data_IF_802480440013
#
_entry.id   IF_802480440013
#
_cell.length_a   1.000
_cell.length_b   1.000
_cell.length_c   1.000
_cell.angle_alpha   90.00
_cell.angle_beta   90.00
_cell.angle_gamma   90.00
#
_symmetry.space_group_name_H-M   'P 1'
#
loop_
_entity.id
_entity.type
_entity.pdbx_description
1 polymer ?
#
# COMPACT_ATOMS: atom_id res chain seq x y z
N UNK A 1 -65.68 -37.30 91.69
CA UNK A 1 -65.43 -38.33 90.04
C UNK A 1 -64.44 -38.02 89.59
N UNK A 2 -63.69 -38.33 88.86
CA UNK A 2 -62.86 -38.59 87.76
C UNK A 2 -61.20 -37.33 87.91
N UNK A 3 -60.74 -38.39 88.35
CA UNK A 3 -59.13 -38.03 87.88
C UNK A 3 -58.64 -38.49 86.59
N UNK A 4 -57.46 -38.30 85.89
CA UNK A 4 -56.89 -38.45 84.93
C UNK A 4 -57.04 -38.42 83.60
N UNK A 5 -56.20 -37.99 82.64
CA UNK A 5 -56.46 -38.00 81.17
C UNK A 5 -55.35 -37.31 80.85
N UNK A 6 -54.15 -37.67 80.49
CA UNK A 6 -52.79 -36.93 80.04
C UNK A 6 -52.69 -37.81 78.39
N UNK A 7 -53.13 -36.43 77.96
CA UNK A 7 -53.08 -36.72 76.22
C UNK A 7 -51.92 -35.68 76.25
N UNK A 8 -51.03 -35.98 75.38
CA UNK A 8 -49.57 -35.72 74.94
C UNK A 8 -50.35 -34.98 73.54
N UNK A 9 -50.41 -34.19 73.27
CA UNK A 9 -50.66 -33.03 72.13
C UNK A 9 -49.02 -33.25 71.60
N UNK A 10 -48.39 -33.87 70.92
CA UNK A 10 -47.04 -34.02 70.22
C UNK A 10 -46.74 -32.81 69.08
N UNK A 11 -46.61 -31.90 69.08
CA UNK A 11 -46.24 -30.50 67.99
C UNK A 11 -45.75 -31.24 66.61
N UNK A 12 -46.81 -31.60 66.05
CA UNK A 12 -46.11 -31.42 64.67
C UNK A 12 -45.88 -30.18 63.93
N UNK A 13 -44.17 -29.77 64.02
CA UNK A 13 -43.66 -28.82 63.30
C UNK A 13 -44.08 -29.39 61.85
N UNK A 14 -44.77 -28.38 61.22
CA UNK A 14 -45.12 -28.28 59.80
C UNK A 14 -44.13 -27.12 59.46
N UNK A 15 -42.57 -27.93 59.04
CA UNK A 15 -41.94 -26.84 58.36
C UNK A 15 -42.78 -26.88 57.19
N UNK A 16 -43.12 -25.77 56.98
CA UNK A 16 -43.75 -25.57 55.52
C UNK A 16 -42.31 -24.29 55.06
N UNK A 17 -41.99 -25.14 53.96
CA UNK A 17 -40.63 -24.25 52.82
C UNK A 17 -41.53 -23.41 52.33
N UNK A 18 -42.05 -22.88 52.98
CA UNK A 18 -42.83 -21.43 51.39
C UNK A 18 -41.84 -19.97 51.18
N UNK A 19 -40.72 -21.15 50.36
CA UNK A 19 -40.16 -19.28 49.74
C UNK A 19 -41.46 -19.71 48.90
N UNK A 20 -42.05 -18.37 49.15
CA UNK A 20 -43.11 -17.49 48.61
C UNK A 20 -42.19 -16.59 47.89
N UNK A 21 -41.89 -16.94 46.66
CA UNK A 21 -41.48 -15.74 45.39
C UNK A 21 -42.03 -14.64 45.71
N UNK A 22 -41.95 -13.55 46.68
CA UNK A 22 -42.66 -12.61 46.92
C UNK A 22 -43.25 -11.36 46.04
N UNK A 23 -43.74 -11.40 45.39
CA UNK A 23 -44.93 -10.51 44.14
C UNK A 23 -45.13 -9.04 44.72
N UNK A 24 -44.88 -8.48 44.16
CA UNK A 24 -45.16 -6.73 45.04
C UNK A 24 -45.79 -5.78 43.13
N UNK A 25 -46.08 -4.83 43.89
CA UNK A 25 -46.32 -4.05 43.03
C UNK A 25 -44.95 -2.56 42.71
N UNK A 26 -44.14 -2.09 41.69
CA UNK A 26 -43.46 -1.46 41.55
C UNK A 26 -44.12 -0.10 42.82
N UNK A 27 -44.94 1.01 41.96
CA UNK A 27 -45.56 1.63 44.05
C UNK A 27 -45.49 1.35 44.72
N UNK A 28 -45.27 -0.23 45.62
CA UNK A 28 -45.48 -0.57 46.71
C UNK A 28 -43.82 -0.51 47.50
N UNK A 29 -43.18 -0.60 46.91
CA UNK A 29 -41.62 -0.58 47.14
C UNK A 29 -41.01 0.83 47.86
N UNK A 30 -40.93 1.48 47.76
CA UNK A 30 -40.37 2.67 48.35
C UNK A 30 -41.43 2.94 49.72
N UNK A 31 -42.70 2.44 50.03
CA UNK A 31 -43.04 2.39 51.17
C UNK A 31 -43.09 0.57 52.19
N UNK A 32 -42.28 0.03 51.48
CA UNK A 32 -41.81 -1.53 52.17
C UNK A 32 -41.35 -1.46 52.88
N UNK A 33 -41.78 -2.09 54.25
CA UNK A 33 -41.20 -2.18 56.06
C UNK A 33 -41.12 -3.40 56.37
N UNK A 34 -41.84 -4.24 55.79
CA UNK A 34 -41.60 -5.91 56.07
C UNK A 34 -40.72 -6.91 55.38
N UNK A 35 -39.94 -6.27 54.32
CA UNK A 35 -38.71 -7.48 53.86
C UNK A 35 -38.21 -7.90 54.97
N UNK A 36 -38.05 -9.41 54.55
CA UNK A 36 -37.18 -10.20 55.53
C UNK A 36 -35.89 -9.88 54.75
N UNK A 37 -34.42 -10.08 55.29
CA UNK A 37 -32.83 -10.14 54.69
C UNK A 37 -32.89 -11.13 53.89
N UNK A 38 -32.40 -10.92 52.70
CA UNK A 38 -32.18 -11.85 51.98
C UNK A 38 -32.78 -12.14 50.97
N UNK A 39 -34.68 -12.51 51.34
CA UNK A 39 -35.83 -12.97 50.29
C UNK A 39 -35.54 -12.00 48.81
N UNK A 40 -35.81 -12.88 47.87
CA UNK A 40 -36.00 -12.39 46.74
C UNK A 40 -37.26 -11.44 46.50
N UNK A 41 -37.77 -10.16 45.87
CA UNK A 41 -38.55 -9.49 45.76
C UNK A 41 -39.08 -9.43 44.25
N UNK A 42 -40.12 -9.74 43.43
CA UNK A 42 -40.24 -9.45 41.95
C UNK A 42 -41.25 -7.98 41.71
N UNK A 43 -41.31 -7.05 41.33
CA UNK A 43 -42.26 -6.22 40.79
C UNK A 43 -43.05 -7.10 39.42
N UNK A 44 -44.24 -6.95 39.79
CA UNK A 44 -45.45 -7.50 38.71
C UNK A 44 -45.99 -6.65 37.82
N UNK A 45 -45.30 -5.50 37.84
CA UNK A 45 -45.67 -4.58 36.86
C UNK A 45 -44.62 -3.76 36.04
N UNK A 46 -43.27 -4.14 36.16
CA UNK A 46 -42.16 -3.57 36.35
C UNK A 46 -41.18 -4.59 35.86
N UNK A 47 -41.16 -5.81 36.34
CA UNK A 47 -40.54 -6.89 36.34
C UNK A 47 -38.73 -6.60 37.14
N UNK A 48 -39.19 -5.56 38.52
CA UNK A 48 -37.50 -5.33 38.53
C UNK A 48 -37.33 -6.35 39.83
N UNK A 49 -36.08 -6.88 39.77
CA UNK A 49 -35.93 -7.91 41.04
C UNK A 49 -35.07 -6.82 42.09
N UNK A 50 -35.47 -7.42 43.39
CA UNK A 50 -35.18 -6.45 44.83
C UNK A 50 -34.86 -7.61 45.50
N UNK A 51 -34.07 -7.12 46.63
CA UNK A 51 -33.75 -8.23 47.76
C UNK A 51 -34.04 -7.34 48.98
N UNK A 52 -34.17 -8.04 50.30
CA UNK A 52 -34.61 -7.45 51.54
C UNK A 52 -33.57 -7.23 52.06
N UNK A 53 -33.64 -6.24 52.99
CA UNK A 53 -32.77 -5.94 53.85
C UNK A 53 -32.95 -5.70 55.24
N UNK A 54 -31.89 -5.69 56.30
CA UNK A 54 -32.20 -5.97 57.76
C UNK A 54 -33.50 -5.25 58.64
N UNK A 55 -33.37 -3.91 57.91
CA UNK A 55 -34.11 -2.85 58.05
C UNK A 55 -35.83 -3.27 57.50
N UNK A 56 -35.90 -4.22 56.84
CA UNK A 56 -37.42 -3.96 56.00
C UNK A 56 -37.58 -3.84 54.77
N UNK A 57 -36.87 -2.83 54.29
CA UNK A 57 -36.66 -2.09 53.20
C UNK A 57 -36.07 -2.94 52.21
N UNK A 58 -36.40 -2.57 50.92
CA UNK A 58 -36.01 -3.33 49.59
C UNK A 58 -35.01 -2.26 49.26
N UNK A 59 -34.08 -3.42 48.44
CA UNK A 59 -32.42 -2.79 47.61
C UNK A 59 -32.88 -3.33 46.13
N UNK A 60 -32.90 -2.56 45.09
CA UNK A 60 -33.11 -3.33 43.84
C UNK A 60 -32.03 -3.89 43.59
N UNK A 61 -31.54 -4.84 43.02
CA UNK A 61 -30.35 -5.61 42.20
C UNK A 61 -30.75 -5.33 40.98
N UNK A 62 -29.57 -4.80 40.04
CA UNK A 62 -29.43 -3.91 38.69
C UNK A 62 -30.60 -4.14 37.95
N UNK A 63 -30.56 -3.01 36.56
CA UNK A 63 -31.72 -3.64 35.86
C UNK A 63 -30.80 -4.76 34.63
N UNK A 64 -31.80 -5.57 33.82
CA UNK A 64 -31.31 -6.75 32.77
C UNK A 64 -31.08 -5.91 31.76
N UNK A 65 -31.16 -4.15 31.44
CA UNK A 65 -31.32 -3.87 30.25
C UNK A 65 -30.25 -3.37 29.71
N UNK A 66 -29.06 -3.07 30.35
CA UNK A 66 -28.11 -2.65 29.61
C UNK A 66 -27.63 -3.26 28.14
N UNK A 67 -28.36 -2.20 27.37
CA UNK A 67 -28.14 -2.52 26.07
C UNK A 67 -26.54 -1.73 24.86
N UNK A 68 -25.66 -2.18 24.72
CA UNK A 68 -24.60 -1.35 24.20
C UNK A 68 -24.97 -1.57 22.61
N UNK A 69 -25.03 -0.54 22.03
CA UNK A 69 -25.02 -0.45 20.72
C UNK A 69 -24.43 0.00 19.66
N UNK A 70 -23.96 -0.45 18.68
CA UNK A 70 -23.43 0.17 17.26
C UNK A 70 -24.94 0.31 15.86
N UNK A 71 -24.69 1.84 15.61
CA UNK A 71 -25.65 1.94 14.75
C UNK A 71 -24.94 2.97 13.61
N UNK A 72 -24.61 2.37 12.23
CA UNK A 72 -24.27 2.98 11.04
C UNK A 72 -24.88 3.97 10.68
N UNK A 73 -23.88 5.49 10.65
CA UNK A 73 -25.06 6.46 10.36
C UNK A 73 -24.77 7.12 9.00
N UNK A 74 -24.66 5.58 8.00
CA UNK A 74 -24.46 6.03 6.28
C UNK A 74 -23.81 6.89 6.08
N UNK A 75 -23.09 7.63 6.89
CA UNK A 75 -22.47 9.17 6.78
C UNK A 75 -20.62 8.97 6.91
N UNK A 76 -20.26 7.89 7.03
CA UNK A 76 -18.79 7.60 7.06
C UNK A 76 -19.00 7.61 8.68
N UNK A 77 -19.60 7.35 9.37
CA UNK A 77 -19.09 7.12 10.93
C UNK A 77 -20.35 6.13 11.49
N UNK A 78 -19.94 5.79 12.63
CA UNK A 78 -20.52 4.76 13.65
C UNK A 78 -20.98 5.74 14.26
N UNK A 79 -22.16 5.15 15.32
CA UNK A 79 -22.42 5.47 16.82
C UNK A 79 -22.47 4.60 17.86
N UNK A 80 -21.34 4.56 18.63
CA UNK A 80 -21.54 3.54 19.79
C UNK A 80 -22.46 4.33 21.09
N UNK A 81 -23.23 3.18 21.29
CA UNK A 81 -24.25 3.97 22.38
C UNK A 81 -23.96 3.11 23.86
N UNK A 82 -23.76 3.27 24.90
CA UNK A 82 -23.01 2.49 26.21
C UNK A 82 -24.52 2.59 26.87
N UNK A 83 -24.53 1.59 28.19
CA UNK A 83 -25.37 1.42 28.85
C UNK A 83 -25.82 2.47 29.41
N UNK A 84 -25.18 3.42 29.90
CA UNK A 84 -25.58 4.64 30.62
C UNK A 84 -26.27 5.79 29.40
N UNK A 85 -26.23 5.37 28.30
CA UNK A 85 -27.48 6.11 26.88
C UNK A 85 -26.62 6.99 26.59
N UNK A 86 -25.21 7.36 26.71
CA UNK A 86 -24.23 8.15 26.44
C UNK A 86 -23.31 7.64 24.97
N UNK A 87 -23.50 8.45 24.06
CA UNK A 87 -23.13 8.25 22.52
C UNK A 87 -21.58 8.96 21.99
N UNK A 88 -20.88 8.03 21.82
CA UNK A 88 -20.13 8.29 21.41
C UNK A 88 -20.04 8.58 19.48
N UNK A 89 -19.61 9.42 19.13
CA UNK A 89 -19.03 8.68 17.19
C UNK A 89 -17.95 8.35 17.20
N UNK A 90 -17.83 7.46 16.38
CA UNK A 90 -16.44 6.75 15.71
C UNK A 90 -16.61 6.90 14.07
N UNK A 91 -14.88 7.18 13.33
CA UNK A 91 -15.09 7.48 12.39
C UNK A 91 -14.92 6.33 11.38
N UNK A 92 -15.23 6.21 10.29
CA UNK A 92 -14.80 4.76 9.59
C UNK A 92 -13.74 5.20 8.60
N UNK A 93 -12.64 4.62 8.50
CA UNK A 93 -11.90 4.35 7.58
C UNK A 93 -12.61 4.41 6.06
N UNK A 94 -11.69 5.18 4.99
CA UNK A 94 -12.39 5.53 3.79
C UNK A 94 -11.16 5.72 2.76
N UNK A 95 -11.89 5.28 1.38
CA UNK A 95 -10.33 4.78 0.59
C UNK A 95 -11.57 6.20 -0.89
N UNK A 96 -10.45 6.90 -0.81
CA UNK A 96 -10.51 8.17 -1.90
C UNK A 96 -9.90 8.51 -3.15
N UNK A 97 -10.62 8.43 -4.11
CA UNK A 97 -10.05 8.76 -5.38
C UNK A 97 -9.47 10.33 -5.82
N UNK A 98 -8.54 10.46 -5.29
CA UNK A 98 -8.13 12.28 -6.00
C UNK A 98 -8.01 12.80 -7.09
N UNK A 99 -8.57 12.04 -8.85
CA UNK A 99 -8.79 12.16 -9.89
C UNK A 99 -7.67 12.30 -10.68
N UNK A 100 -6.52 12.28 -9.67
CA UNK A 100 -5.31 11.41 -10.36
C UNK A 100 -4.39 10.24 -10.54
N UNK A 101 -4.82 9.35 -10.20
CA UNK A 101 -4.28 8.25 -10.65
C UNK A 101 -3.61 7.78 -9.04
N UNK A 102 -3.79 8.63 -7.67
CA UNK A 102 -3.72 8.15 -6.67
C UNK A 102 -5.13 8.27 -6.08
N UNK A 103 -4.85 7.38 -5.28
CA UNK A 103 -5.98 6.77 -4.13
C UNK A 103 -5.56 6.63 -2.36
N UNK A 104 -6.28 7.79 -1.55
CA UNK A 104 -5.65 7.73 0.20
C UNK A 104 -6.54 6.91 0.63
N UNK A 105 -6.20 5.85 1.61
CA UNK A 105 -6.53 5.70 2.44
C UNK A 105 -6.39 6.27 3.48
N UNK A 106 -7.65 6.66 4.29
CA UNK A 106 -7.54 7.41 5.75
C UNK A 106 -8.09 7.13 6.91
N UNK A 107 -7.20 6.45 8.04
CA UNK A 107 -7.90 5.85 8.95
C UNK A 107 -8.65 6.73 9.83
N UNK A 108 -8.83 8.19 9.91
CA UNK A 108 -9.60 9.38 10.41
C UNK A 108 -9.24 9.33 11.28
N UNK A 109 -8.08 9.31 11.97
CA UNK A 109 -6.98 9.63 12.92
C UNK A 109 -6.10 11.14 12.42
N UNK A 110 -6.11 11.28 11.04
CA UNK A 110 -5.31 12.18 11.03
C UNK A 110 -4.76 12.32 9.67
N UNK A 111 -4.52 13.30 8.70
CA UNK A 111 -3.48 13.11 7.67
C UNK A 111 -2.47 12.12 7.37
N UNK A 112 -1.59 12.19 8.78
CA UNK A 112 -0.56 11.62 8.84
C UNK A 112 -0.40 10.04 9.06
N UNK A 113 -1.09 9.50 8.96
CA UNK A 113 -1.94 7.82 8.84
C UNK A 113 -2.20 7.29 8.10
N UNK A 114 -2.58 8.86 6.69
CA UNK A 114 -3.37 8.56 5.31
C UNK A 114 -2.12 7.97 4.42
N UNK A 115 -2.19 6.33 4.15
CA UNK A 115 -1.54 5.87 2.43
C UNK A 115 -1.96 5.94 1.71
N UNK A 116 -0.77 7.23 1.05
CA UNK A 116 -1.40 6.99 -0.63
C UNK A 116 -0.78 6.33 -1.91
N UNK A 117 -2.19 5.42 -2.24
CA UNK A 117 -1.46 4.31 -3.41
C UNK A 117 -1.41 4.99 -5.29
N UNK A 118 -0.60 4.74 -5.68
CA UNK A 118 -0.01 5.05 -6.71
C UNK A 118 -0.38 4.28 -7.71
N UNK A 119 -1.65 3.91 -8.71
CA UNK A 119 -1.83 3.29 -9.64
C UNK A 119 -1.69 3.49 -11.04
N UNK A 120 -1.47 4.73 -11.23
CA UNK A 120 -0.98 5.56 -12.76
C UNK A 120 0.36 4.65 -12.84
N UNK A 121 1.03 3.37 -12.46
CA UNK A 121 1.71 3.14 -13.13
C UNK A 121 1.50 2.08 -14.90
N UNK A 122 1.69 3.74 -15.63
CA UNK A 122 1.42 3.72 -17.11
C UNK A 122 2.06 2.07 -17.77
N UNK A 123 0.70 2.02 -18.28
CA UNK A 123 0.75 0.56 -19.17
C UNK A 123 2.36 0.80 -20.15
N UNK A 124 2.88 0.66 -19.71
CA UNK A 124 4.34 0.74 -20.49
C UNK A 124 5.21 -0.80 -20.29
N UNK A 125 5.66 -1.38 -21.11
CA UNK A 125 7.01 -2.69 -21.02
C UNK A 125 7.80 -2.11 -20.53
N UNK A 126 7.97 -1.56 -19.13
CA UNK A 126 9.29 -0.76 -18.57
C UNK A 126 9.33 -1.04 -17.26
N UNK A 127 10.18 -2.07 -16.98
CA UNK A 127 9.89 -1.94 -14.97
C UNK A 127 10.74 -0.73 -14.74
N UNK A 128 10.10 -0.34 -14.37
CA UNK A 128 10.60 1.38 -13.62
C UNK A 128 11.07 0.96 -12.15
N UNK A 129 12.23 -0.02 -12.32
CA UNK A 129 12.79 0.45 -10.66
C UNK A 129 12.96 1.87 -11.08
N UNK A 130 13.85 2.65 -10.24
CA UNK A 130 14.24 3.87 -10.39
C UNK A 130 15.71 3.73 -10.46
N UNK A 131 16.60 2.15 -10.81
CA UNK A 131 17.38 1.48 -10.81
C UNK A 131 17.42 0.96 -12.21
N UNK A 132 16.29 0.55 -13.06
CA UNK A 132 16.48 -0.27 -14.29
C UNK A 132 15.27 -0.01 -14.84
N UNK A 133 15.59 0.25 -16.46
CA UNK A 133 14.74 0.45 -17.38
C UNK A 133 14.70 -0.79 -18.50
N UNK A 134 13.83 -1.23 -19.08
CA UNK A 134 13.62 -1.64 -20.41
C UNK A 134 12.56 -1.52 -21.35
N UNK A 135 12.68 -1.74 -22.17
CA UNK A 135 11.44 -1.44 -23.57
C UNK A 135 12.47 -2.79 -24.39
N UNK A 136 11.02 -3.41 -24.96
CA UNK A 136 11.20 -4.72 -25.31
C UNK A 136 10.47 -4.63 -27.08
N UNK A 137 9.90 -2.95 -27.40
CA UNK A 137 9.24 -2.76 -28.50
C UNK A 137 10.10 -2.85 -29.84
N UNK A 138 10.17 -4.06 -30.11
CA UNK A 138 11.04 -3.72 -31.50
C UNK A 138 10.75 -2.52 -32.55
N UNK A 139 11.73 -2.25 -33.17
CA UNK A 139 11.87 -0.82 -34.03
C UNK A 139 12.41 -1.22 -35.28
N UNK A 140 11.54 -1.20 -36.48
CA UNK A 140 11.63 -1.41 -37.59
C UNK A 140 12.77 -0.82 -38.35
N UNK A 141 14.24 -0.09 -38.83
CA UNK A 141 14.83 0.57 -39.96
C UNK A 141 15.58 0.29 -40.97
N UNK A 142 14.29 1.36 -41.98
CA UNK A 142 14.38 0.74 -43.46
C UNK A 142 15.28 2.25 -43.89
N UNK A 143 15.60 3.26 -43.34
CA UNK A 143 16.16 4.20 -43.98
C UNK A 143 17.81 4.23 -43.72
N UNK A 144 18.16 5.19 -44.03
CA UNK A 144 19.86 5.59 -44.11
C UNK A 144 20.33 6.63 -43.51
N UNK A 145 18.80 7.04 -43.20
CA UNK A 145 19.19 8.39 -42.62
C UNK A 145 18.66 8.07 -40.87
N UNK A 146 19.58 9.27 -40.21
CA UNK A 146 19.46 8.78 -38.67
C UNK A 146 17.71 8.96 -38.15
N UNK A 147 17.20 8.41 -37.67
CA UNK A 147 15.93 7.96 -37.22
C UNK A 147 15.77 9.04 -35.82
N UNK A 148 14.88 9.70 -35.27
CA UNK A 148 14.70 10.64 -33.78
C UNK A 148 14.12 9.18 -32.79
N UNK A 149 14.92 9.40 -31.77
CA UNK A 149 14.70 8.56 -30.79
C UNK A 149 13.85 7.12 -30.62
N UNK A 150 14.73 6.26 -31.94
CA UNK A 150 14.40 5.25 -32.05
C UNK A 150 13.86 4.25 -30.51
N UNK A 151 15.18 4.27 -29.69
CA UNK A 151 15.06 4.10 -28.40
C UNK A 151 15.31 5.50 -27.19
N UNK A 152 14.64 5.01 -25.82
CA UNK A 152 14.83 6.67 -25.48
C UNK A 152 14.60 6.40 -23.73
N UNK A 153 15.26 6.91 -23.03
CA UNK A 153 15.15 7.06 -21.64
C UNK A 153 15.65 8.07 -20.78
N UNK A 154 15.02 8.61 -19.98
CA UNK A 154 15.69 9.66 -18.86
C UNK A 154 16.52 9.07 -17.84
N UNK A 155 17.99 9.38 -18.11
CA UNK A 155 18.60 9.54 -16.52
C UNK A 155 18.45 10.89 -15.75
N UNK A 156 18.36 10.54 -14.59
CA UNK A 156 17.67 11.60 -13.94
C UNK A 156 19.09 12.40 -13.49
N UNK A 157 18.70 13.82 -13.02
CA UNK A 157 19.63 14.09 -12.47
C UNK A 157 21.06 13.92 -11.38
N UNK A 158 21.79 14.47 -11.20
CA UNK A 158 22.94 13.95 -10.55
C UNK A 158 23.31 12.03 -11.16
N UNK A 159 22.59 11.45 -11.85
CA UNK A 159 22.84 10.21 -11.71
C UNK A 159 24.03 9.98 -12.25
N UNK A 160 25.02 10.34 -12.73
CA UNK A 160 26.47 10.32 -13.19
C UNK A 160 27.11 11.04 -12.82
N UNK A 161 27.20 10.92 -11.10
CA UNK A 161 28.39 11.86 -10.76
C UNK A 161 29.32 10.98 -10.56
N UNK A 162 30.51 11.16 -9.94
CA UNK A 162 31.49 10.51 -9.73
C UNK A 162 31.36 9.04 -9.32
N UNK A 163 32.22 8.19 -9.65
CA UNK A 163 31.97 7.06 -9.46
C UNK A 163 30.40 5.99 -9.64
N UNK A 164 29.57 7.11 -10.19
CA UNK A 164 28.53 6.40 -11.12
C UNK A 164 28.00 6.10 -12.76
N UNK A 165 27.75 5.48 -13.21
CA UNK A 165 27.48 5.20 -14.29
C UNK A 165 26.22 4.40 -14.92
N UNK A 166 25.87 4.30 -16.14
CA UNK A 166 24.64 3.79 -17.12
C UNK A 166 25.38 2.97 -17.86
N UNK A 167 25.00 1.45 -17.72
CA UNK A 167 25.21 0.82 -18.43
C UNK A 167 23.49 0.58 -19.25
N UNK A 168 23.84 0.43 -20.83
CA UNK A 168 22.95 0.47 -21.96
C UNK A 168 23.09 -0.98 -22.44
N UNK A 169 22.18 -1.83 -22.77
CA UNK A 169 22.43 -2.77 -23.50
C UNK A 169 21.11 -3.11 -24.25
N UNK A 170 21.33 -2.85 -25.77
CA UNK A 170 20.62 -3.32 -26.98
C UNK A 170 20.66 -4.61 -27.63
N UNK A 171 19.45 -5.13 -28.18
CA UNK A 171 19.72 -6.57 -29.12
C UNK A 171 19.66 -5.97 -30.77
N UNK A 172 20.24 -6.08 -31.51
CA UNK A 172 20.05 -5.76 -32.87
C UNK A 172 19.89 -6.95 -33.90
N UNK A 173 18.86 -6.79 -34.33
CA UNK A 173 18.71 -7.84 -35.47
C UNK A 173 18.66 -7.06 -37.02
N UNK A 174 19.77 -8.40 -37.39
CA UNK A 174 20.31 -7.76 -38.62
C UNK A 174 20.10 -8.92 -39.66
N UNK A 175 19.07 -8.71 -40.24
CA UNK A 175 19.34 -10.01 -41.70
C UNK A 175 20.14 -9.77 -42.75
N UNK A 176 21.02 -8.99 -42.87
CA UNK A 176 21.93 -8.91 -43.67
C UNK A 176 22.05 -7.36 -43.97
N UNK A 177 23.96 -6.90 -44.63
CA UNK A 177 24.10 -5.97 -44.64
C UNK A 177 24.74 -5.05 -43.72
N UNK A 178 25.30 -3.78 -43.85
CA UNK A 178 25.51 -3.02 -42.63
C UNK A 178 24.71 -1.58 -42.11
N UNK A 179 24.99 -1.57 -40.84
CA UNK A 179 24.28 -0.78 -39.98
C UNK A 179 25.71 0.04 -39.21
N UNK A 180 24.63 1.38 -39.00
CA UNK A 180 25.56 2.12 -37.58
C UNK A 180 24.51 2.70 -36.35
N UNK A 181 24.88 2.54 -35.38
CA UNK A 181 24.34 2.75 -34.08
C UNK A 181 24.67 4.72 -33.73
N UNK A 182 24.05 5.45 -32.96
CA UNK A 182 24.84 6.58 -32.21
C UNK A 182 23.71 6.46 -31.04
N UNK A 183 24.74 6.89 -29.94
CA UNK A 183 24.36 7.47 -28.82
C UNK A 183 24.07 8.88 -28.56
N UNK A 184 23.22 9.23 -27.98
CA UNK A 184 22.97 10.67 -27.81
C UNK A 184 22.90 10.97 -26.09
N UNK A 185 22.99 11.71 -25.69
CA UNK A 185 23.03 12.49 -23.99
C UNK A 185 22.84 13.99 -23.94
N UNK A 186 21.01 14.29 -23.53
CA UNK A 186 20.90 15.56 -23.50
C UNK A 186 21.09 16.13 -24.73
N UNK A 187 21.19 15.56 -26.00
CA UNK A 187 20.70 16.10 -27.39
C UNK A 187 22.03 16.47 -28.31
N UNK A 188 23.18 16.01 -27.37
CA UNK A 188 24.44 15.55 -27.93
C UNK A 188 24.69 14.83 -28.19
N UNK A 189 25.22 14.12 -29.55
CA UNK A 189 25.86 12.82 -29.65
C UNK A 189 27.06 12.70 -29.34
N UNK A 190 27.23 11.41 -28.38
CA UNK A 190 28.15 11.22 -27.60
C UNK A 190 29.14 10.39 -28.07
N UNK A 191 28.63 9.40 -28.83
CA UNK A 191 29.22 8.23 -30.08
C UNK A 191 28.38 8.08 -31.53
N UNK A 192 29.12 7.84 -32.74
CA UNK A 192 28.64 7.44 -33.84
C UNK A 192 29.61 6.10 -33.90
N UNK A 193 29.02 4.94 -34.59
CA UNK A 193 29.63 3.32 -34.96
C UNK A 193 30.34 3.63 -35.88
N UNK A 194 31.32 3.06 -36.57
CA UNK A 194 31.73 2.53 -38.05
C UNK A 194 30.40 1.54 -38.31
N UNK A 195 30.54 1.07 -39.48
CA UNK A 195 29.82 0.62 -39.72
C UNK A 195 29.98 -1.07 -39.02
N UNK A 196 28.91 -1.33 -38.46
CA UNK A 196 28.88 -2.81 -38.21
C UNK A 196 28.18 -3.72 -39.00
N UNK A 197 28.85 -5.09 -39.21
CA UNK A 197 28.90 -6.11 -39.42
C UNK A 197 27.62 -6.88 -39.97
N UNK A 198 26.65 -7.86 -40.91
CA UNK A 198 26.01 -8.43 -40.80
C UNK A 198 25.04 -9.14 -39.84
N UNK A 199 25.69 -9.74 -38.66
CA UNK A 199 25.27 -10.49 -38.46
C UNK A 199 24.37 -9.77 -37.02
N UNK A 200 23.21 -10.37 -36.82
CA UNK A 200 22.87 -9.81 -35.52
C UNK A 200 23.50 -10.04 -33.84
N UNK A 201 23.83 -8.39 -33.18
CA UNK A 201 24.75 -8.63 -32.30
C UNK A 201 23.81 -7.87 -30.97
N UNK A 202 24.34 -8.30 -29.88
CA UNK A 202 24.63 -7.38 -28.66
C UNK A 202 25.30 -6.58 -28.72
N UNK A 203 24.67 -4.92 -28.47
CA UNK A 203 25.41 -3.76 -28.12
C UNK A 203 25.48 -3.65 -26.74
N UNK A 204 26.65 -2.87 -26.51
CA UNK A 204 26.69 -2.59 -25.09
C UNK A 204 27.31 -1.16 -24.68
N UNK A 205 26.58 -0.04 -24.43
CA UNK A 205 27.21 1.26 -24.05
C UNK A 205 27.59 1.44 -22.59
N UNK A 206 28.30 2.13 -22.21
CA UNK A 206 28.88 2.36 -20.34
C UNK A 206 28.58 4.45 -20.39
N UNK A 207 27.90 4.36 -19.68
CA UNK A 207 28.08 6.13 -20.01
C UNK A 207 28.36 6.49 -18.36
N UNK A 208 29.73 7.13 -17.93
CA UNK A 208 30.09 7.18 -16.86
C UNK A 208 30.46 9.01 -17.05
N UNK A 209 30.35 9.63 -15.37
CA UNK A 209 30.81 10.66 -15.32
C UNK A 209 32.07 11.05 -15.14
N UNK A 210 32.98 12.17 -15.93
CA UNK A 210 34.40 12.30 -15.87
C UNK A 210 34.87 12.88 -15.22
N UNK A 211 34.51 12.93 -14.01
CA UNK A 211 35.04 13.84 -12.37
C UNK A 211 33.95 15.19 -12.40
N UNK A 212 33.43 15.87 -13.60
CA UNK A 212 32.48 16.97 -13.38
C UNK A 212 31.30 17.24 -13.83
N UNK A 213 30.13 18.08 -13.65
CA UNK A 213 28.56 17.89 -13.87
C UNK A 213 28.41 18.26 -15.23
N UNK A 214 29.81 18.86 -16.11
CA UNK A 214 29.52 18.69 -17.48
C UNK A 214 31.00 18.22 -18.48
N UNK A 215 30.85 16.46 -18.09
CA UNK A 215 31.96 15.98 -18.52
C UNK A 215 31.65 14.45 -18.71
N UNK A 216 31.38 13.71 -19.79
CA UNK A 216 30.30 12.33 -19.40
C UNK A 216 31.35 11.57 -20.88
N UNK A 217 31.61 10.37 -20.65
CA UNK A 217 32.65 9.63 -21.65
C UNK A 217 31.67 7.93 -21.75
N UNK A 218 31.63 7.88 -22.97
CA UNK A 218 30.72 6.64 -23.31
C UNK A 218 31.82 5.86 -23.96
N UNK A 219 31.84 4.46 -22.93
CA UNK A 219 32.45 3.62 -23.95
C UNK A 219 30.81 2.68 -24.50
N UNK A 220 31.92 2.02 -25.61
CA UNK A 220 31.12 0.84 -26.46
C UNK A 220 31.64 -0.54 -26.77
N UNK A 221 30.80 -1.87 -25.94
CA UNK A 221 31.48 -3.00 -26.96
C UNK A 221 30.53 -3.57 -27.74
N UNK A 222 31.15 -4.09 -28.87
CA UNK A 222 29.88 -4.72 -29.57
C UNK A 222 30.79 -5.74 -30.06
N UNK A 223 30.02 -7.10 -30.27
CA UNK A 223 30.58 -8.89 -30.50
C UNK A 223 30.84 -8.57 -31.92
N UNK A 224 30.76 -7.55 -33.09
CA UNK A 224 30.85 -7.59 -34.50
C UNK A 224 31.67 -6.64 -35.19
N UNK A 225 32.44 -5.78 -34.53
CA UNK A 225 32.76 -4.65 -35.26
C UNK A 225 34.13 -4.97 -36.06
N UNK A 226 34.08 -5.04 -37.19
CA UNK A 226 35.88 -6.21 -37.82
C UNK A 226 36.96 -4.77 -37.86
N UNK A 227 36.99 -4.43 -36.72
CA UNK A 227 38.14 -3.27 -36.96
C UNK A 227 38.40 -2.87 -35.18
N UNK A 228 39.42 -2.85 -35.21
CA UNK A 228 40.53 -2.47 -33.66
C UNK A 228 39.93 -1.09 -33.32
N UNK A 229 39.82 -0.86 -31.93
CA UNK A 229 39.60 -0.17 -31.15
C UNK A 229 38.02 0.17 -30.49
N UNK A 230 38.05 -0.74 -29.07
CA UNK A 230 37.14 0.30 -28.66
C UNK A 230 37.21 1.60 -28.42
N UNK A 231 35.91 2.23 -28.62
CA UNK A 231 35.64 4.05 -29.24
C UNK A 231 35.57 4.73 -28.29
N UNK A 232 35.80 5.86 -27.38
CA UNK A 232 34.97 6.40 -26.42
C UNK A 232 34.56 7.60 -27.05
N UNK A 233 33.47 7.88 -26.97
CA UNK A 233 32.75 8.93 -26.85
C UNK A 233 33.33 10.09 -25.47
N UNK A 234 33.16 11.28 -25.86
CA UNK A 234 32.81 12.58 -24.89
C UNK A 234 32.49 13.64 -25.28
N UNK A 235 31.52 13.49 -24.22
CA UNK A 235 30.78 15.04 -24.60
C UNK A 235 30.52 15.92 -23.47
N UNK A 236 30.04 17.34 -23.46
CA UNK A 236 30.05 18.14 -22.58
C UNK A 236 28.05 18.39 -22.43
N UNK A 237 27.63 17.64 -21.39
CA UNK A 237 26.47 17.55 -21.24
C UNK A 237 25.97 17.95 -19.57
N UNK A 238 25.34 18.89 -19.14
CA UNK A 238 24.51 18.76 -17.80
C UNK A 238 24.12 17.97 -17.59
N UNK A 239 24.84 16.63 -16.30
CA UNK A 239 24.28 15.79 -15.99
C UNK A 239 23.65 16.04 -14.12
N UNK A 240 23.15 17.45 -13.98
CA UNK A 240 22.48 17.88 -12.70
C UNK A 240 21.25 18.31 -12.76
N UNK A 241 20.91 18.23 -14.08
CA UNK A 241 19.21 17.63 -14.46
C UNK A 241 19.18 16.53 -15.23
N UNK A 242 17.77 16.18 -15.17
CA UNK A 242 16.98 15.49 -16.17
C UNK A 242 17.96 15.09 -17.64
N UNK A 243 18.20 14.02 -18.16
CA UNK A 243 19.10 14.08 -19.70
C UNK A 243 18.24 12.76 -20.16
N UNK A 244 17.88 13.12 -21.48
CA UNK A 244 17.60 11.97 -22.45
C UNK A 244 18.46 11.25 -23.11
N UNK A 245 18.46 10.42 -23.41
CA UNK A 245 19.59 9.07 -23.70
C UNK A 245 18.85 8.71 -24.89
N UNK A 246 19.35 8.83 -26.20
CA UNK A 246 18.69 8.03 -27.40
C UNK A 246 19.63 7.42 -28.06
N UNK A 247 19.24 6.32 -28.50
CA UNK A 247 19.68 5.21 -29.16
C UNK A 247 19.07 5.46 -30.53
N UNK A 248 19.91 5.48 -31.34
CA UNK A 248 19.27 5.41 -33.23
C UNK A 248 20.09 4.87 -33.85
N UNK A 249 19.54 3.62 -34.71
CA UNK A 249 20.58 2.97 -35.55
C UNK A 249 19.83 3.50 -36.90
N UNK A 250 20.91 2.95 -38.12
CA UNK A 250 20.73 3.25 -39.50
C UNK A 250 21.20 2.36 -40.21
N UNK A 251 20.53 2.25 -41.42
CA UNK A 251 20.62 1.33 -42.47
C UNK A 251 21.75 2.05 -43.19
N UNK A 252 23.24 1.08 -43.30
CA UNK A 252 23.98 1.48 -44.13
C UNK A 252 23.90 0.97 -45.71
N UNK A 253 23.51 -0.49 -45.72
CA UNK A 253 23.33 -1.59 -46.70
C UNK A 253 22.67 -2.79 -46.42
N UNK A 254 21.83 -3.20 -47.87
CA UNK A 254 21.59 -4.68 -47.02
C UNK A 254 19.57 -4.17 -46.57
N UNK A 255 19.30 -5.59 -46.45
CA UNK A 255 17.45 -5.56 -45.71
C UNK A 255 17.51 -4.60 -44.64
N UNK A 256 16.21 -4.19 -44.35
CA UNK A 256 16.14 -3.39 -43.53
C UNK A 256 16.39 -4.01 -42.07
N UNK A 257 16.44 -3.28 -40.61
CA UNK A 257 16.96 -3.47 -39.50
C UNK A 257 16.02 -3.25 -38.28
N UNK A 258 16.45 -4.39 -37.15
CA UNK A 258 15.48 -3.94 -36.18
C UNK A 258 16.74 -3.68 -34.82
N UNK A 259 15.89 -2.60 -34.20
CA UNK A 259 16.91 -2.45 -32.85
C UNK A 259 15.79 -2.89 -32.14
N UNK A 260 15.68 -4.25 -31.27
CA UNK A 260 14.65 -4.61 -30.83
C UNK A 260 14.57 -4.38 -29.23
N UNK A 261 15.37 -5.62 -28.22
CA UNK A 261 15.26 -5.12 -26.80
C UNK A 261 16.37 -4.20 -26.83
N UNK A 262 15.85 -2.83 -25.99
CA UNK A 262 16.94 -1.99 -24.90
C UNK A 262 16.52 -2.33 -23.28
N UNK A 263 17.85 -2.40 -22.68
CA UNK A 263 17.39 -2.05 -21.38
C UNK A 263 19.02 -1.23 -20.71
N UNK A 264 18.42 -0.25 -19.41
CA UNK A 264 19.60 0.44 -19.20
C UNK A 264 19.71 0.35 -17.79
N UNK A 265 20.72 0.14 -17.14
CA UNK A 265 20.74 0.19 -15.78
C UNK A 265 22.13 0.84 -14.88
N UNK A 266 21.75 1.48 -13.76
CA UNK A 266 22.37 2.51 -12.69
C UNK A 266 23.50 1.76 -12.22
N UNK A 267 24.70 1.45 -12.64
CA UNK A 267 26.15 0.87 -12.10
C UNK A 267 26.92 1.59 -10.77
N UNK A 268 27.00 1.66 -9.74
CA UNK A 268 28.30 1.77 -9.14
C UNK A 268 29.19 1.45 -9.46
N UNK A 269 30.29 2.68 -9.50
CA UNK A 269 32.02 2.28 -9.89
C UNK A 269 32.47 2.53 -8.69
N UNK A 270 32.47 1.25 -7.53
CA UNK A 270 32.86 1.22 -6.46
C UNK A 270 33.75 2.98 -5.97
N UNK A 271 33.41 3.77 -5.11
CA UNK A 271 34.07 4.68 -4.27
C UNK A 271 35.15 3.95 -3.50
N UNK A 272 36.51 3.63 -3.58
CA UNK A 272 37.37 3.38 -2.36
C UNK A 272 38.04 5.72 -2.18
#
# INVERSE_FOLDING_TARGET
MRTCFYIVFLHFVWFNFLNAQIEITSSAVDSFSTAAQGDYYITTDTNELYVGLEGGTLRKISNPNEVTSLIDNTNGTLTFKNELNISNTINKANLVDNGDGTYTFSNATGTSDDVTFLTNSSSDNQVVSSTFWIDTTAVTVSSTSWGVHQKSFVIPGNTLGTGNAVRIVCYRINPGGSTQIRLSYGGQTFYTSGNIGNNSSRMEFIIFGNGTTNSQKSFMDDANTGGNGQRFGVSTVDSTVDQTVSIQIRKVSGSDKTLDFCSAEKMIISTS
#
